data_IF_184494809627
#
_entry.id   IF_184494809627
#
_cell.length_a   1.000
_cell.length_b   1.000
_cell.length_c   1.000
_cell.angle_alpha   90.00
_cell.angle_beta   90.00
_cell.angle_gamma   90.00
#
_symmetry.space_group_name_H-M   'P 1'
#
loop_
_entity.id
_entity.type
_entity.pdbx_description
1 polymer ?
#
# COMPACT_ATOMS: atom_id res chain seq x y z
N UNK A 1 10.90 -0.34 -4.94
CA UNK A 1 12.42 -0.16 -5.39
C UNK A 1 13.16 0.74 -4.80
N UNK A 2 14.34 0.81 -5.20
CA UNK A 2 15.26 2.32 -4.98
C UNK A 2 14.48 3.36 -6.17
N UNK A 3 14.58 4.57 -5.17
CA UNK A 3 14.57 5.64 -6.77
C UNK A 3 16.09 5.77 -6.74
N UNK A 4 16.19 5.88 -8.61
CA UNK A 4 17.15 6.05 -9.44
C UNK A 4 17.14 7.26 -9.85
N UNK A 5 16.10 8.04 -9.69
CA UNK A 5 16.05 9.44 -10.97
C UNK A 5 14.92 9.65 -9.89
N UNK A 6 14.91 11.42 -9.85
CA UNK A 6 13.65 12.28 -9.45
C UNK A 6 13.41 13.19 -10.25
N UNK A 7 12.00 13.27 -10.80
CA UNK A 7 11.23 14.11 -11.66
C UNK A 7 11.26 16.14 -11.44
N UNK A 8 11.55 16.84 -11.99
CA UNK A 8 11.22 18.30 -11.78
C UNK A 8 10.25 18.39 -11.18
N UNK A 9 10.57 19.28 -9.76
CA UNK A 9 9.64 19.81 -8.86
C UNK A 9 8.93 18.88 -7.99
N UNK A 10 9.94 17.62 -7.47
CA UNK A 10 9.47 16.75 -6.80
C UNK A 10 10.82 16.96 -5.51
N UNK A 11 10.49 17.59 -4.81
CA UNK A 11 10.98 18.09 -3.60
C UNK A 11 11.37 17.21 -2.43
N UNK A 12 10.93 16.18 -2.25
CA UNK A 12 10.43 15.17 -0.95
C UNK A 12 10.76 13.52 -1.52
N UNK A 13 11.81 13.60 -2.12
CA UNK A 13 12.10 11.89 -2.44
C UNK A 13 13.21 12.38 -3.37
N UNK A 14 14.45 11.54 -3.19
CA UNK A 14 15.79 11.54 -3.36
C UNK A 14 16.12 9.94 -4.04
N UNK A 15 17.61 10.33 -4.46
CA UNK A 15 18.13 8.98 -5.38
C UNK A 15 18.35 8.23 -4.07
N UNK A 16 18.31 7.24 -4.37
CA UNK A 16 18.48 6.22 -3.20
C UNK A 16 17.55 5.46 -2.06
N UNK A 17 16.28 6.34 -1.93
CA UNK A 17 15.30 6.01 -0.75
C UNK A 17 14.46 4.87 -1.53
N UNK A 18 14.56 4.06 -0.54
CA UNK A 18 13.61 3.20 -0.56
C UNK A 18 12.02 2.64 -0.84
N UNK A 19 11.32 2.43 -1.61
CA UNK A 19 9.86 3.06 -1.51
C UNK A 19 9.13 1.74 -2.06
N UNK A 20 7.93 1.91 -1.66
CA UNK A 20 7.11 1.08 -2.11
C UNK A 20 5.67 1.40 -2.66
N UNK A 21 4.74 1.12 -3.70
CA UNK A 21 3.79 1.98 -4.06
C UNK A 21 3.17 1.14 -5.25
N UNK A 22 1.95 1.52 -5.94
CA UNK A 22 1.13 1.15 -7.13
C UNK A 22 1.81 1.87 -8.08
N UNK A 23 2.40 0.87 -8.98
CA UNK A 23 2.99 0.89 -10.26
C UNK A 23 2.55 0.65 -11.47
N UNK A 24 2.84 1.46 -12.59
CA UNK A 24 2.85 0.85 -13.85
C UNK A 24 3.62 -0.15 -14.05
N UNK A 25 4.28 -0.90 -14.66
CA UNK A 25 5.14 -1.57 -15.62
C UNK A 25 5.98 -2.24 -14.26
N UNK A 26 5.58 -2.94 -13.10
CA UNK A 26 6.43 -2.78 -11.96
C UNK A 26 7.17 -4.47 -12.23
N UNK A 27 6.74 -5.18 -13.47
CA UNK A 27 6.97 -6.73 -13.66
C UNK A 27 8.55 -6.36 -14.76
N UNK A 28 9.77 -5.40 -14.20
CA UNK A 28 10.58 -5.14 -15.03
C UNK A 28 11.87 -4.52 -13.97
N UNK A 29 13.04 -4.11 -14.15
CA UNK A 29 14.01 -3.35 -13.76
C UNK A 29 13.69 -2.48 -12.94
N UNK A 30 13.19 -1.85 -13.73
CA UNK A 30 12.44 -0.31 -13.64
C UNK A 30 11.30 0.35 -13.83
N UNK A 31 10.50 1.04 -13.20
CA UNK A 31 9.29 2.10 -13.23
C UNK A 31 9.16 2.85 -13.21
N UNK A 32 8.66 4.62 -13.79
CA UNK A 32 8.30 5.21 -13.18
C UNK A 32 6.82 5.75 -13.30
N UNK A 33 6.95 6.31 -11.84
CA UNK A 33 5.70 6.57 -10.99
C UNK A 33 5.72 7.60 -10.25
N UNK A 34 4.74 8.53 -10.19
CA UNK A 34 4.02 9.61 -9.51
C UNK A 34 4.37 9.14 -8.39
N UNK A 35 5.36 10.56 -7.65
CA UNK A 35 5.56 10.76 -6.11
C UNK A 35 4.48 10.48 -5.29
N UNK A 36 3.13 10.53 -5.58
CA UNK A 36 2.37 10.56 -4.79
C UNK A 36 1.63 9.09 -4.91
N UNK A 37 1.82 8.49 -5.57
CA UNK A 37 1.87 6.94 -5.57
C UNK A 37 2.77 5.84 -4.90
N UNK A 38 3.91 6.66 -4.30
CA UNK A 38 5.20 5.41 -3.48
C UNK A 38 4.91 6.43 -2.35
N UNK A 39 4.88 5.99 -1.23
CA UNK A 39 5.47 5.63 0.14
C UNK A 39 7.24 5.26 0.46
N UNK A 40 7.80 5.54 1.66
CA UNK A 40 9.17 5.37 1.96
C UNK A 40 8.73 3.66 2.77
N UNK A 41 9.58 3.12 2.59
CA UNK A 41 9.60 1.79 2.66
C UNK A 41 10.16 1.56 4.27
N UNK A 42 9.13 1.20 5.24
CA UNK A 42 9.42 1.04 6.51
C UNK A 42 10.43 0.80 6.90
N UNK A 43 11.04 1.19 8.05
CA UNK A 43 12.49 0.40 8.98
C UNK A 43 12.40 -0.62 9.11
N UNK A 44 13.28 -1.41 8.81
CA UNK A 44 13.23 -2.84 9.26
C UNK A 44 12.40 -4.20 8.24
N UNK A 45 11.68 -3.36 7.39
CA UNK A 45 11.32 -4.50 6.10
C UNK A 45 12.59 -4.62 5.01
N UNK A 46 12.24 -5.51 4.54
CA UNK A 46 12.53 -6.20 3.47
C UNK A 46 11.69 -5.56 1.87
N UNK A 47 12.47 -5.69 0.77
CA UNK A 47 12.20 -5.24 -0.42
C UNK A 47 10.47 -6.37 -0.97
N UNK A 48 10.31 -7.20 -0.23
CA UNK A 48 9.94 -8.60 -0.65
C UNK A 48 8.55 -8.41 -0.13
N UNK A 49 8.91 -8.34 1.69
CA UNK A 49 7.49 -7.47 2.26
C UNK A 49 6.53 -6.17 2.08
N UNK A 50 7.45 -5.09 1.99
CA UNK A 50 7.48 -4.05 0.67
C UNK A 50 6.71 -3.94 -0.35
N UNK A 51 6.50 -4.73 -1.20
CA UNK A 51 6.08 -5.25 -2.67
C UNK A 51 4.64 -5.63 -2.04
N UNK A 52 4.65 -6.60 -1.02
CA UNK A 52 3.38 -7.22 -1.03
C UNK A 52 2.18 -6.49 -0.29
N UNK A 53 2.55 -5.47 0.31
CA UNK A 53 1.29 -4.46 0.58
C UNK A 53 0.90 -3.75 0.19
N UNK A 54 1.21 -2.57 -1.24
CA UNK A 54 0.74 -1.31 -1.43
C UNK A 54 -0.54 -1.84 -2.28
N UNK A 55 -1.17 -2.89 -2.60
CA UNK A 55 -2.08 -3.16 -3.64
C UNK A 55 -3.31 -3.56 -2.67
N UNK A 56 -3.02 -4.67 -1.86
CA UNK A 56 -3.83 -5.45 -0.73
C UNK A 56 -4.29 -3.89 -0.17
N UNK A 57 -3.56 -3.61 1.22
CA UNK A 57 -3.77 -2.36 2.02
C UNK A 57 -4.31 -1.38 1.60
N UNK A 58 -4.20 -0.69 -0.05
CA UNK A 58 -5.38 0.37 0.00
C UNK A 58 -6.58 0.17 -0.56
N UNK A 59 -6.54 -0.81 -1.63
CA UNK A 59 -7.68 -1.61 -1.82
C UNK A 59 -8.76 -1.71 -0.83
N UNK A 60 -8.42 -2.12 0.74
CA UNK A 60 -9.07 -2.64 1.97
C UNK A 60 -9.17 -1.25 2.59
N UNK A 61 -8.43 -0.43 2.49
CA UNK A 61 -8.61 0.91 3.34
C UNK A 61 -9.67 1.92 2.69
N UNK A 62 -9.15 1.71 1.30
CA UNK A 62 -10.16 2.54 0.58
C UNK A 62 -11.60 2.30 0.80
N UNK A 63 -12.06 1.08 0.47
CA UNK A 63 -12.99 -0.05 0.73
C UNK A 63 -14.01 0.26 1.90
N UNK A 64 -13.04 -0.12 2.92
CA UNK A 64 -13.71 0.27 4.50
C UNK A 64 -13.84 1.12 4.78
N UNK A 65 -12.64 2.53 5.04
CA UNK A 65 -12.53 3.76 5.63
C UNK A 65 -13.45 4.23 4.81
N UNK A 66 -12.87 4.71 3.43
CA UNK A 66 -13.05 6.14 3.00
C UNK A 66 -14.96 6.17 1.90
N UNK A 67 -14.57 4.57 1.62
CA UNK A 67 -16.17 4.27 0.98
C UNK A 67 -17.40 4.12 1.73
N UNK A 68 -16.41 2.95 2.77
CA UNK A 68 -17.80 2.33 3.79
C UNK A 68 -18.21 3.19 5.01
N UNK A 69 -16.87 3.77 4.88
CA UNK A 69 -17.06 4.30 6.75
C UNK A 69 -17.32 3.49 7.70
N UNK A 70 -16.67 2.56 7.91
CA UNK A 70 -16.71 0.88 8.83
C UNK A 70 -16.43 2.03 10.18
N UNK A 71 -17.20 2.00 11.66
CA UNK A 71 -16.90 1.73 12.35
C UNK A 71 -17.13 1.07 13.89
N UNK A 72 -16.93 1.28 14.67
CA UNK A 72 -16.29 0.21 16.22
C UNK A 72 -18.02 -0.63 16.06
N UNK A 73 -17.75 -1.78 16.37
CA UNK A 73 -19.12 -2.40 17.08
C UNK A 73 -20.27 -2.77 15.38
N UNK A 74 -19.55 -2.57 14.34
CA UNK A 74 -20.34 -2.54 13.43
C UNK A 74 -19.48 -4.38 12.92
N UNK A 75 -20.50 -5.02 11.87
CA UNK A 75 -20.24 -6.32 11.48
C UNK A 75 -19.96 -6.03 10.26
N UNK A 76 -18.89 -6.89 9.57
CA UNK A 76 -18.29 -6.72 7.97
C UNK A 76 -18.47 -8.22 7.46
N UNK A 77 -18.79 -8.67 6.70
CA UNK A 77 -18.61 -10.11 5.89
C UNK A 77 -17.53 -9.60 4.50
N UNK A 78 -16.21 -10.97 5.20
CA UNK A 78 -14.82 -10.61 4.14
C UNK A 78 -14.62 -12.23 3.33
N UNK A 79 -15.34 -11.98 1.92
CA UNK A 79 -15.19 -13.19 1.39
C UNK A 79 -13.47 -12.95 0.68
N UNK A 80 -12.83 -14.68 0.69
CA UNK A 80 -11.67 -15.18 0.57
C UNK A 80 -10.74 -14.59 1.55
N UNK A 81 -10.76 -14.47 2.97
CA UNK A 81 -10.41 -13.70 3.56
C UNK A 81 -8.76 -14.32 3.91
N UNK A 82 -8.74 -15.42 3.30
CA UNK A 82 -6.98 -15.88 3.46
C UNK A 82 -6.37 -15.32 2.29
N UNK A 83 -6.77 -14.68 1.35
CA UNK A 83 -6.32 -13.75 0.27
C UNK A 83 -5.50 -12.49 0.86
N UNK A 84 -4.63 -12.24 -0.19
CA UNK A 84 -3.73 -10.65 0.25
C UNK A 84 -4.73 -9.61 0.55
N UNK A 85 -5.91 -8.76 -0.06
CA UNK A 85 -6.97 -8.09 0.26
C UNK A 85 -7.69 -8.62 1.40
N UNK A 86 -8.01 -9.91 1.71
CA UNK A 86 -8.93 -10.53 2.59
C UNK A 86 -8.01 -10.10 3.76
N UNK A 87 -7.05 -10.65 3.81
CA UNK A 87 -5.97 -10.70 5.24
C UNK A 87 -5.90 -9.01 5.34
N UNK A 88 -5.61 -8.32 4.71
CA UNK A 88 -5.75 -7.01 5.07
C UNK A 88 -7.09 -6.36 5.58
N UNK A 89 -7.89 -6.66 4.47
CA UNK A 89 -9.04 -6.40 5.11
C UNK A 89 -9.90 -7.15 6.64
N UNK A 90 -9.38 -7.94 6.92
CA UNK A 90 -9.78 -8.54 8.18
C UNK A 90 -8.77 -7.86 9.79
N UNK A 91 -7.59 -7.63 9.14
CA UNK A 91 -6.68 -6.56 10.38
C UNK A 91 -6.97 -5.52 10.06
N UNK A 92 -7.62 -4.89 9.05
CA UNK A 92 -8.17 -3.16 8.80
C UNK A 92 -9.54 -3.21 9.72
N UNK A 93 -10.52 -4.06 9.60
CA UNK A 93 -11.30 -3.86 10.26
C UNK A 93 -11.40 -4.24 12.05
N UNK A 94 -10.71 -5.16 12.11
CA UNK A 94 -10.27 -5.65 13.87
C UNK A 94 -9.88 -4.25 14.24
N UNK A 95 -8.68 -3.53 13.30
CA UNK A 95 -8.16 -2.39 14.15
C UNK A 95 -9.27 -1.50 14.55
N UNK A 96 -10.26 -1.27 13.63
CA UNK A 96 -11.55 -0.44 13.60
C UNK A 96 -12.51 -0.90 14.63
N UNK A 97 -12.37 -1.60 15.07
CA UNK A 97 -13.07 -2.38 16.39
C UNK A 97 -14.36 -2.90 15.27
N UNK A 98 -14.07 -3.75 14.34
CA UNK A 98 -15.55 -3.94 14.01
C UNK A 98 -15.16 -5.81 13.44
#
# INVERSE_FOLDING_TARGET
GVVTEVGPGVTHRSVGDRVMGVLHGSFGPTAVADTRMVAPVPRGWDMREAAGMPVAYLTAWYGLVELAGLRAGERVLIHAATGGVGMAAVQIARHLGA
#
